data_IF_816084157132
#
_entry.id   IF_816084157132
#
_cell.length_a   1.000
_cell.length_b   1.000
_cell.length_c   1.000
_cell.angle_alpha   90.00
_cell.angle_beta   90.00
_cell.angle_gamma   90.00
#
_symmetry.space_group_name_H-M   'P 1'
#
loop_
_entity.id
_entity.type
_entity.pdbx_description
1 polymer ?
#
# COMPACT_ATOMS: atom_id res chain seq x y z
N UNK A 1 13.01 5.39 -31.72
CA UNK A 1 11.59 5.02 -30.25
C UNK A 1 12.04 4.10 -29.65
N UNK A 2 12.72 3.92 -28.53
CA UNK A 2 12.66 2.75 -27.34
C UNK A 2 11.05 2.48 -27.49
N UNK A 3 10.74 0.88 -28.02
CA UNK A 3 9.60 0.75 -27.29
C UNK A 3 9.08 0.65 -25.69
N UNK A 4 8.19 1.25 -25.19
CA UNK A 4 7.98 1.66 -24.04
C UNK A 4 7.46 -0.03 -23.36
N UNK A 5 8.21 -0.47 -22.50
CA UNK A 5 7.89 -1.76 -21.70
C UNK A 5 7.46 -1.81 -20.22
N UNK A 6 6.52 -2.27 -19.74
CA UNK A 6 6.19 -2.48 -18.84
C UNK A 6 6.98 -3.51 -17.89
N UNK A 7 7.65 -4.35 -18.45
CA UNK A 7 8.51 -5.12 -18.06
C UNK A 7 10.25 -4.56 -17.73
N UNK A 8 10.02 -3.43 -18.17
CA UNK A 8 11.49 -2.22 -17.96
C UNK A 8 11.36 -1.42 -16.78
N UNK A 9 9.84 -1.48 -16.60
CA UNK A 9 9.46 -0.85 -15.20
C UNK A 9 9.27 -1.46 -14.50
N UNK A 10 9.27 -3.38 -14.44
CA UNK A 10 9.11 -3.60 -13.74
C UNK A 10 10.64 -4.37 -12.59
N UNK A 11 11.66 -4.25 -13.46
CA UNK A 11 13.14 -4.38 -13.72
C UNK A 11 13.22 -2.86 -12.55
N UNK A 12 13.06 -1.65 -12.90
CA UNK A 12 12.98 -0.40 -12.37
C UNK A 12 12.83 -0.74 -10.89
N UNK A 13 11.57 -1.30 -10.63
CA UNK A 13 11.03 -1.51 -9.23
C UNK A 13 11.39 -2.67 -8.48
N UNK A 14 11.90 -3.53 -8.92
CA UNK A 14 12.83 -5.15 -8.82
C UNK A 14 13.94 -3.96 -7.86
N UNK A 15 14.68 -3.57 -8.83
CA UNK A 15 15.70 -2.91 -8.25
C UNK A 15 15.65 -2.07 -7.36
N UNK A 16 14.93 -0.63 -7.00
CA UNK A 16 15.01 -0.10 -6.37
C UNK A 16 13.98 -1.10 -4.78
N UNK A 17 13.62 -1.82 -4.72
CA UNK A 17 13.02 -2.92 -3.64
C UNK A 17 14.40 -3.68 -2.86
N UNK A 18 15.04 -4.30 -3.96
CA UNK A 18 16.68 -4.79 -3.76
C UNK A 18 17.56 -3.78 -3.05
N UNK A 19 17.19 -3.13 -3.21
CA UNK A 19 18.33 -1.05 -2.51
C UNK A 19 17.92 -0.62 -1.67
N UNK A 20 16.38 -0.84 -1.24
CA UNK A 20 15.95 -0.46 -0.01
C UNK A 20 16.57 -1.12 1.86
N UNK A 21 16.74 -0.46 2.61
CA UNK A 21 17.77 -1.01 3.62
C UNK A 21 16.50 -1.68 4.74
N UNK A 22 16.85 -2.96 4.99
CA UNK A 22 16.49 -3.80 5.90
C UNK A 22 15.22 -4.50 4.67
N UNK A 23 15.01 -4.33 3.23
CA UNK A 23 14.90 -5.44 2.65
C UNK A 23 15.48 -6.58 2.00
N UNK A 24 14.82 -7.49 1.75
CA UNK A 24 16.16 -9.02 1.06
C UNK A 24 16.35 -8.50 -0.42
N UNK A 25 17.71 -8.73 -0.71
CA UNK A 25 17.93 -8.45 -2.05
C UNK A 25 17.69 -9.56 -3.45
N UNK A 26 16.37 -10.72 -2.62
CA UNK A 26 15.64 -11.69 -3.61
C UNK A 26 14.58 -11.41 -3.76
N UNK A 27 13.34 -12.18 -4.13
CA UNK A 27 12.24 -12.09 -3.78
C UNK A 27 11.86 -13.49 -3.22
N UNK A 28 10.66 -13.11 -2.61
CA UNK A 28 10.80 -14.74 -1.98
C UNK A 28 11.52 -14.84 -0.62
N UNK A 29 12.16 -14.05 -0.75
CA UNK A 29 13.34 -14.51 0.63
C UNK A 29 12.95 -13.48 1.34
N UNK A 30 12.52 -13.37 3.20
CA UNK A 30 12.56 -13.12 4.31
C UNK A 30 13.60 -12.17 4.96
N UNK A 31 13.80 -10.96 5.18
CA UNK A 31 14.44 -10.14 5.79
C UNK A 31 14.21 -9.26 6.89
N UNK A 32 14.49 -9.49 8.10
CA UNK A 32 14.15 -8.62 8.99
C UNK A 32 12.22 -8.73 9.12
N UNK A 33 11.94 -9.49 8.66
CA UNK A 33 9.95 -9.93 8.71
C UNK A 33 10.12 -9.66 7.55
N UNK A 34 10.47 -8.93 6.70
CA UNK A 34 9.98 -8.04 4.87
C UNK A 34 10.30 -8.93 4.08
N UNK A 35 9.22 -9.43 3.47
CA UNK A 35 9.56 -10.22 2.18
C UNK A 35 8.60 -9.33 0.92
N UNK A 36 9.47 -9.70 -0.12
CA UNK A 36 8.45 -9.27 -1.18
C UNK A 36 8.28 -9.95 -2.76
N UNK A 37 7.34 -10.30 -3.35
CA UNK A 37 7.01 -11.08 -4.57
C UNK A 37 6.87 -10.25 -5.64
N UNK A 38 7.56 -10.91 -6.96
CA UNK A 38 6.65 -10.77 -8.08
C UNK A 38 5.90 -11.80 -8.93
N UNK A 39 4.98 -10.77 -8.90
CA UNK A 39 3.74 -11.47 -10.10
C UNK A 39 3.19 -12.01 -9.01
N UNK A 40 3.09 -14.25 -9.36
CA UNK A 40 2.28 -14.72 -8.50
C UNK A 40 3.36 -15.66 -7.93
N UNK A 41 4.48 -15.19 -7.51
CA UNK A 41 5.60 -15.96 -6.88
C UNK A 41 5.42 -16.39 -5.25
N UNK A 42 4.39 -15.39 -4.86
CA UNK A 42 3.68 -16.40 -3.80
C UNK A 42 2.38 -17.86 -3.39
N UNK A 43 2.24 -17.94 -4.76
CA UNK A 43 1.10 -19.15 -5.10
C UNK A 43 2.18 -20.26 -4.08
N UNK A 44 3.07 -20.50 -4.07
CA UNK A 44 3.87 -21.94 -3.52
C UNK A 44 4.48 -21.98 -2.24
N UNK A 45 4.21 -20.38 -1.30
CA UNK A 45 5.25 -19.87 -0.41
C UNK A 45 4.34 -20.36 0.98
N UNK A 46 4.81 -19.92 1.61
CA UNK A 46 4.11 -19.30 3.43
C UNK A 46 2.40 -18.41 3.15
N UNK A 47 2.94 -17.86 1.92
CA UNK A 47 2.29 -16.34 1.70
C UNK A 47 0.86 -16.56 0.35
N UNK A 48 0.98 -18.18 0.21
CA UNK A 48 -0.21 -18.96 -0.74
C UNK A 48 -1.48 -18.02 -0.91
N UNK A 49 -2.22 -17.60 0.93
CA UNK A 49 -2.92 -16.95 0.95
C UNK A 49 -3.49 -15.62 -0.14
N UNK A 50 -2.33 -15.35 -0.69
CA UNK A 50 -2.87 -13.51 -1.49
C UNK A 50 -3.11 -14.51 -2.81
N UNK A 51 -2.58 -15.97 -3.12
CA UNK A 51 -2.92 -16.43 -4.44
C UNK A 51 -4.62 -16.71 -3.97
N UNK A 52 -5.21 -16.59 -2.81
CA UNK A 52 -6.81 -17.23 -3.20
C UNK A 52 -7.42 -15.35 -3.02
N UNK A 53 -6.81 -14.57 -2.40
CA UNK A 53 -7.06 -13.70 -2.47
C UNK A 53 -7.62 -12.99 -3.79
N UNK A 54 -6.79 -12.98 -4.46
CA UNK A 54 -6.55 -12.74 -5.70
C UNK A 54 -7.25 -13.27 -6.97
N UNK A 55 -7.83 -14.24 -6.30
CA UNK A 55 -8.54 -15.12 -7.76
C UNK A 55 -9.85 -15.28 -8.23
N UNK A 56 -10.35 -13.72 -8.19
CA UNK A 56 -11.47 -12.79 -8.81
C UNK A 56 -11.12 -11.51 -8.95
N UNK A 57 -9.82 -10.87 -9.05
CA UNK A 57 -9.16 -9.93 -8.56
C UNK A 57 -8.64 -9.56 -10.31
N UNK A 58 -9.25 -10.07 -11.13
CA UNK A 58 -8.89 -9.38 -12.55
C UNK A 58 -8.94 -7.83 -12.73
N UNK A 59 -7.99 -7.22 -13.46
CA UNK A 59 -8.39 -5.80 -13.80
C UNK A 59 -9.93 -5.51 -14.83
N UNK A 60 -10.30 -6.78 -15.17
CA UNK A 60 -11.58 -6.71 -15.97
C UNK A 60 -12.74 -6.61 -15.42
N UNK A 61 -12.84 -6.72 -13.75
CA UNK A 61 -13.70 -6.35 -12.82
C UNK A 61 -14.77 -7.11 -13.27
N UNK A 62 -14.16 -8.10 -13.67
CA UNK A 62 -15.44 -9.33 -14.09
C UNK A 62 -15.67 -10.37 -12.58
N UNK A 63 -15.46 -10.33 -11.98
CA UNK A 63 -14.85 -10.95 -10.81
C UNK A 63 -15.21 -12.69 -10.97
N UNK A 64 -14.80 -12.90 -12.06
CA UNK A 64 -14.31 -14.36 -12.99
C UNK A 64 -12.96 -15.04 -12.90
N UNK A 65 -12.11 -14.22 -12.76
CA UNK A 65 -10.79 -14.32 -12.97
C UNK A 65 -9.58 -13.90 -11.98
N UNK A 66 -8.81 -14.36 -12.22
CA UNK A 66 -7.74 -13.83 -11.11
C UNK A 66 -7.12 -12.44 -11.31
N UNK A 67 -6.80 -11.60 -10.58
CA UNK A 67 -5.49 -10.61 -10.74
C UNK A 67 -4.28 -11.12 -10.40
N UNK A 68 -3.32 -10.16 -10.90
CA UNK A 68 -1.99 -10.88 -10.56
C UNK A 68 -1.26 -9.27 -10.48
N UNK A 69 -1.67 -8.96 -9.24
CA UNK A 69 -0.07 -7.40 -9.11
C UNK A 69 0.93 -7.85 -9.10
N UNK A 70 1.89 -6.47 -9.46
CA UNK A 70 3.08 -6.61 -10.13
C UNK A 70 4.26 -6.69 -8.91
N UNK A 71 4.12 -6.34 -7.64
CA UNK A 71 4.53 -6.62 -6.86
C UNK A 71 3.76 -7.23 -5.47
N UNK A 72 4.04 -7.48 -4.69
CA UNK A 72 3.71 -7.64 -3.10
C UNK A 72 4.48 -7.36 -1.58
N UNK A 73 4.79 -6.36 -1.08
CA UNK A 73 5.50 -6.74 0.25
C UNK A 73 4.39 -6.71 1.43
N UNK A 74 5.20 -7.96 2.05
CA UNK A 74 4.45 -8.16 3.58
C UNK A 74 5.72 -7.51 4.44
N UNK A 75 4.88 -7.22 5.85
CA UNK A 75 5.69 -7.59 6.76
C UNK A 75 5.30 -8.60 7.54
N UNK A 76 6.31 -8.73 8.59
CA UNK A 76 5.78 -10.47 9.54
C UNK A 76 5.51 -10.24 10.65
N UNK A 77 3.93 -10.05 11.41
CA UNK A 77 3.13 -9.55 12.81
C UNK A 77 2.86 -7.90 12.09
N UNK A 78 2.41 -7.56 11.26
CA UNK A 78 1.88 -6.07 10.86
C UNK A 78 0.82 -6.48 9.97
N UNK A 79 -0.24 -5.64 10.41
CA UNK A 79 -1.51 -5.13 9.67
C UNK A 79 -1.23 -4.22 8.70
N UNK A 80 -0.03 -4.03 7.82
CA UNK A 80 0.12 -3.34 6.52
C UNK A 80 0.33 -4.28 5.97
N UNK A 81 0.17 -4.23 4.36
CA UNK A 81 0.48 -4.78 3.29
C UNK A 81 0.98 -3.77 2.30
N UNK A 82 1.61 -4.07 1.04
CA UNK A 82 2.10 -2.82 0.46
C UNK A 82 2.09 -4.36 -1.31
N UNK A 83 0.70 -3.16 -2.27
CA UNK A 83 0.72 -3.99 -3.11
C UNK A 83 1.22 -2.80 -4.89
N UNK A 84 1.98 -3.22 -5.29
CA UNK A 84 2.44 -2.64 -6.38
C UNK A 84 1.76 -2.64 -7.79
N UNK A 85 1.40 -1.51 -8.71
CA UNK A 85 1.08 -2.41 -10.15
C UNK A 85 1.90 -1.08 -10.89
N UNK A 86 2.60 -1.47 -12.32
CA UNK A 86 3.51 -1.09 -12.83
C UNK A 86 2.91 -0.38 -14.51
N UNK A 87 3.41 0.51 -14.87
CA UNK A 87 2.93 0.60 -16.17
C UNK A 87 4.33 1.28 -17.15
N UNK A 88 4.02 0.65 -18.26
CA UNK A 88 5.87 1.33 -19.06
C UNK A 88 5.74 2.71 -19.21
N UNK A 89 4.56 3.32 -19.14
CA UNK A 89 3.88 5.24 -19.84
C UNK A 89 3.70 5.79 -18.74
N UNK A 90 4.82 7.23 -18.37
CA UNK A 90 4.25 7.52 -17.69
C UNK A 90 2.94 8.77 -17.87
N UNK A 91 2.46 8.19 -19.10
CA UNK A 91 0.69 9.13 -19.91
C UNK A 91 0.14 8.13 -19.07
N UNK A 92 0.27 6.83 -18.31
CA UNK A 92 -0.52 5.51 -17.92
C UNK A 92 -0.25 5.75 -16.64
N UNK A 93 0.21 6.21 -16.04
CA UNK A 93 0.40 6.62 -14.61
C UNK A 93 -0.91 6.67 -13.49
N UNK A 94 -1.49 7.95 -13.88
CA UNK A 94 -2.60 7.71 -13.06
C UNK A 94 -3.70 8.70 -13.89
N UNK A 95 -5.03 8.88 -13.87
CA UNK A 95 -5.94 9.78 -14.80
C UNK A 95 -6.45 10.88 -14.26
N UNK A 96 -5.73 11.22 -12.80
CA UNK A 96 -5.93 12.57 -12.10
C UNK A 96 -4.84 13.22 -11.97
N UNK A 97 -4.41 14.17 -12.57
CA UNK A 97 -3.10 15.15 -12.70
C UNK A 97 -3.49 16.15 -11.17
N UNK A 98 -3.91 16.05 -10.39
CA UNK A 98 -4.16 16.04 -8.73
C UNK A 98 -4.44 14.58 -8.24
N UNK A 99 -3.27 14.09 -7.32
CA UNK A 99 -3.57 12.56 -6.92
C UNK A 99 -4.82 12.57 -5.49
N UNK A 100 -4.77 13.89 -4.80
CA UNK A 100 -5.98 13.67 -3.71
C UNK A 100 -7.54 13.67 -3.93
N UNK A 101 -7.40 13.61 -5.95
CA UNK A 101 -9.00 13.24 -5.94
C UNK A 101 -9.12 12.11 -5.87
N UNK A 102 -8.27 11.31 -5.91
CA UNK A 102 -8.39 9.54 -5.34
C UNK A 102 -9.23 9.38 -4.30
N UNK A 103 -9.53 9.79 -3.26
CA UNK A 103 -9.92 9.72 -2.29
C UNK A 103 -11.43 10.35 -2.68
N UNK A 104 -12.62 9.17 -1.97
CA UNK A 104 -13.35 9.16 -2.82
C UNK A 104 -14.32 8.74 -3.99
N UNK A 105 -12.71 8.63 -5.34
CA UNK A 105 -12.80 8.30 -6.36
C UNK A 105 -12.71 6.74 -6.42
N UNK A 106 -11.65 6.37 -5.44
CA UNK A 106 -10.82 4.89 -5.45
C UNK A 106 -10.68 4.58 -6.97
N UNK A 107 -10.63 3.16 -7.55
CA UNK A 107 -10.17 2.46 -8.31
C UNK A 107 -11.08 2.82 -10.12
N UNK A 108 -11.96 3.40 -9.95
CA UNK A 108 -12.86 3.53 -11.11
C UNK A 108 -13.24 2.34 -11.72
N UNK A 109 -13.80 2.73 -12.97
CA UNK A 109 -14.11 1.06 -13.87
C UNK A 109 -12.96 0.54 -14.64
N UNK A 110 -13.45 -0.36 -15.15
CA UNK A 110 -12.49 -1.33 -15.71
C UNK A 110 -11.42 -0.81 -16.50
N UNK A 111 -11.85 0.30 -17.42
CA UNK A 111 -10.96 0.85 -18.81
C UNK A 111 -9.93 1.64 -17.66
N UNK A 112 -10.33 1.94 -16.58
CA UNK A 112 -9.04 2.83 -15.52
C UNK A 112 -8.46 2.09 -14.90
N UNK A 113 -8.87 1.40 -14.43
CA UNK A 113 -7.93 0.15 -13.53
C UNK A 113 -6.89 -1.29 -14.30
N UNK A 114 -7.30 -0.60 -16.14
CA UNK A 114 -6.71 -1.78 -17.07
C UNK A 114 -5.60 -0.69 -17.52
N UNK A 115 -6.03 0.37 -17.41
CA UNK A 115 -4.87 1.28 -18.44
C UNK A 115 -3.69 2.14 -17.37
N UNK A 116 -4.48 2.27 -16.31
CA UNK A 116 -3.78 3.38 -15.26
C UNK A 116 -2.68 2.80 -13.82
N UNK A 117 -1.37 2.95 -13.58
CA UNK A 117 -1.14 2.24 -12.78
C UNK A 117 -1.49 2.25 -11.06
N UNK A 118 -1.65 3.66 -10.84
CA UNK A 118 -2.64 4.10 -9.66
C UNK A 118 -3.99 3.10 -9.79
N UNK A 119 -4.73 3.54 -10.72
CA UNK A 119 -6.31 2.58 -10.46
C UNK A 119 -6.09 1.45 -10.52
N UNK A 120 -5.37 0.56 -11.76
CA UNK A 120 -4.82 -1.15 -10.92
C UNK A 120 -4.28 -1.14 -9.48
N UNK A 121 -3.31 -0.44 -9.02
CA UNK A 121 -2.74 -0.46 -7.62
C UNK A 121 -3.94 -0.42 -6.60
N UNK A 122 -4.80 0.39 -6.46
CA UNK A 122 -6.32 0.88 -5.87
C UNK A 122 -6.97 -0.59 -5.92
N UNK A 123 -7.28 -0.91 -7.06
CA UNK A 123 -8.08 -2.15 -7.66
C UNK A 123 -7.54 -3.67 -7.01
N UNK A 124 -6.40 -3.61 -6.88
CA UNK A 124 -5.74 -4.70 -5.81
C UNK A 124 -6.46 -4.66 -4.28
N UNK A 125 -5.83 -3.48 -3.87
CA UNK A 125 -6.11 -3.17 -2.78
C UNK A 125 -7.33 -3.32 -2.14
N UNK A 126 -8.34 -3.28 -2.93
CA UNK A 126 -9.72 -3.33 -2.40
C UNK A 126 -10.10 -4.65 -1.84
N UNK A 127 -9.20 -5.87 -2.04
CA UNK A 127 -9.15 -7.27 -1.66
C UNK A 127 -8.15 -7.64 -0.85
N UNK A 128 -7.61 -6.30 -0.56
CA UNK A 128 -6.84 -6.89 0.64
C UNK A 128 -7.38 -5.79 1.36
N UNK A 129 -7.98 -4.87 1.65
CA UNK A 129 -8.48 -3.49 2.63
C UNK A 129 -9.22 -4.57 3.86
N UNK A 130 -9.52 -5.59 3.81
CA UNK A 130 -10.40 -6.18 4.59
C UNK A 130 -9.39 -6.85 6.06
N UNK A 131 -8.03 -6.80 5.74
CA UNK A 131 -7.57 -7.61 6.82
C UNK A 131 -6.50 -6.51 6.93
N UNK A 132 -6.22 -5.84 6.18
CA UNK A 132 -4.63 -4.80 6.19
C UNK A 132 -5.03 -3.17 5.74
N UNK A 133 -4.27 -2.14 5.95
CA UNK A 133 -4.27 -1.23 6.21
C UNK A 133 -3.22 -1.30 4.58
N UNK A 134 -3.76 -1.06 3.23
CA UNK A 134 -2.98 -1.55 2.15
C UNK A 134 -2.55 -0.05 1.77
N UNK A 135 -0.86 -0.43 1.23
CA UNK A 135 -0.08 0.67 0.39
C UNK A 135 -0.59 0.51 -0.94
N UNK A 136 -1.42 0.94 -1.81
CA UNK A 136 -1.55 1.22 -2.68
C UNK A 136 -0.32 1.71 -3.59
N UNK A 137 0.29 1.45 -4.86
CA UNK A 137 1.32 1.95 -5.52
C UNK A 137 1.53 1.95 -6.53
N UNK A 138 1.20 3.07 -7.44
CA UNK A 138 1.23 3.09 -8.58
C UNK A 138 2.92 3.63 -9.23
N UNK A 139 3.45 2.65 -10.15
CA UNK A 139 4.60 3.35 -10.73
C UNK A 139 4.77 3.02 -12.26
N UNK A 140 5.22 4.21 -13.13
CA UNK A 140 5.39 4.22 -14.26
C UNK A 140 6.61 4.84 -14.89
N UNK A 141 7.42 4.31 -16.19
CA UNK A 141 8.26 4.94 -16.69
C UNK A 141 9.29 4.28 -17.01
N UNK A 142 10.40 5.09 -17.47
CA UNK A 142 10.96 3.83 -18.46
C UNK A 142 12.57 4.05 -17.99
N UNK A 143 12.55 4.99 -17.03
CA UNK A 143 14.42 5.57 -16.47
C UNK A 143 14.18 5.61 -14.39
N UNK A 144 15.57 5.45 -14.15
CA UNK A 144 15.14 5.90 -13.21
C UNK A 144 14.50 7.14 -12.59
N UNK A 145 15.21 8.25 -13.03
CA UNK A 145 14.74 9.65 -13.06
C UNK A 145 13.68 9.99 -13.92
N UNK A 146 12.92 9.47 -14.76
CA UNK A 146 11.41 9.66 -15.03
C UNK A 146 10.53 8.86 -14.75
N UNK A 147 10.71 7.80 -13.50
CA UNK A 147 9.70 6.83 -13.20
C UNK A 147 8.81 7.69 -11.90
N UNK A 148 7.84 7.69 -12.23
CA UNK A 148 6.98 8.38 -11.64
C UNK A 148 6.52 7.22 -10.80
N UNK A 149 6.07 7.17 -8.90
CA UNK A 149 5.27 6.83 -8.13
C UNK A 149 4.67 7.65 -7.76
N UNK A 150 3.37 6.82 -7.51
CA UNK A 150 1.87 7.48 -6.06
C UNK A 150 1.96 6.27 -5.37
N UNK A 151 1.76 6.62 -4.04
CA UNK A 151 1.48 5.91 -3.10
C UNK A 151 0.39 6.22 -2.26
N UNK A 152 -0.63 5.46 -1.85
CA UNK A 152 -1.50 5.77 -1.47
C UNK A 152 -1.92 4.79 -0.10
N UNK A 153 -2.17 5.24 1.00
CA UNK A 153 -3.21 4.07 2.27
C UNK A 153 -4.64 4.46 2.23
N UNK A 154 -5.04 2.82 1.87
CA UNK A 154 -6.25 2.17 2.15
C UNK A 154 -6.52 1.59 3.42
N UNK A 155 -7.29 2.63 4.39
CA UNK A 155 -7.09 1.84 6.02
C UNK A 155 -8.00 0.72 5.72
N UNK A 156 -7.51 -0.57 6.77
CA UNK A 156 -8.21 -1.55 6.97
C UNK A 156 -9.47 -1.02 7.62
N UNK A 157 -10.84 -1.90 6.98
CA UNK A 157 -12.02 -1.78 6.72
C UNK A 157 -12.65 -0.38 6.28
N UNK A 158 -11.83 1.04 5.34
CA UNK A 158 -11.97 1.61 5.56
C UNK A 158 -12.64 1.57 4.08
N UNK A 159 -13.50 2.07 3.41
CA UNK A 159 -14.41 2.91 2.37
C UNK A 159 -13.42 3.95 1.80
N UNK A 160 -13.73 3.63 0.06
CA UNK A 160 -12.91 4.67 -1.07
C UNK A 160 -12.51 6.34 -0.21
N UNK A 161 -13.61 6.83 0.44
CA UNK A 161 -13.67 7.94 0.91
C UNK A 161 -12.41 8.25 1.97
N UNK A 162 -11.59 6.87 3.11
CA UNK A 162 -10.85 6.80 3.98
C UNK A 162 -9.66 6.87 2.99
N UNK A 163 -9.53 6.62 1.80
CA UNK A 163 -8.18 6.91 1.13
C UNK A 163 -7.29 8.30 1.59
N UNK A 164 -5.75 7.92 1.86
CA UNK A 164 -5.12 9.02 2.08
C UNK A 164 -3.90 8.92 1.04
N UNK A 165 -3.44 10.29 0.35
CA UNK A 165 -2.28 10.37 -0.36
C UNK A 165 -0.80 9.82 0.87
N UNK A 166 0.27 9.30 0.24
CA UNK A 166 1.27 9.01 0.96
C UNK A 166 2.50 9.53 0.53
N UNK A 167 2.45 8.99 -0.57
CA UNK A 167 3.44 10.22 -1.54
C UNK A 167 3.53 10.32 -3.09
N UNK A 168 3.76 10.88 -3.59
CA UNK A 168 3.69 11.65 -4.80
C UNK A 168 4.96 12.66 -5.54
N UNK A 169 5.45 11.31 -6.54
CA UNK A 169 7.34 11.85 -6.79
C UNK A 169 7.57 10.61 -8.02
N UNK A 170 9.26 11.04 -7.64
CA UNK A 170 10.01 10.04 -8.45
C UNK A 170 10.53 8.62 -7.91
N UNK A 171 10.85 7.28 -8.64
CA UNK A 171 11.57 6.20 -7.78
C UNK A 171 12.78 6.76 -7.20
N UNK A 172 13.55 7.82 -7.64
CA UNK A 172 14.82 8.37 -6.80
C UNK A 172 14.37 8.93 -5.29
N UNK A 173 13.14 9.62 -5.27
CA UNK A 173 12.65 10.31 -4.24
C UNK A 173 11.92 9.27 -3.13
N UNK A 174 11.09 8.76 -3.60
CA UNK A 174 9.80 8.11 -3.39
C UNK A 174 10.33 6.09 -3.26
N UNK A 175 9.06 5.84 -3.07
CA UNK A 175 8.60 4.11 -2.52
C UNK A 175 10.11 4.01 -1.10
N UNK A 176 10.01 4.98 -0.42
CA UNK A 176 10.02 4.17 1.07
C UNK A 176 9.87 2.74 1.75
N UNK A 177 10.36 2.47 2.71
CA UNK A 177 10.40 1.35 2.92
C UNK A 177 9.18 0.92 3.91
N UNK A 178 8.73 -0.17 3.87
CA UNK A 178 7.34 -0.79 4.41
C UNK A 178 7.12 -0.67 6.15
N UNK A 179 8.20 -0.46 6.78
CA UNK A 179 8.39 0.29 8.09
C UNK A 179 8.61 1.56 7.87
N UNK A 180 8.74 1.89 7.43
CA UNK A 180 8.62 3.62 6.87
C UNK A 180 7.25 4.35 7.03
N UNK A 181 6.45 3.80 5.57
CA UNK A 181 5.05 3.47 5.18
C UNK A 181 4.27 3.36 6.52
N UNK A 182 4.43 2.08 7.57
CA UNK A 182 3.39 2.04 8.85
C UNK A 182 3.59 3.34 9.54
N UNK A 183 4.74 3.91 9.78
CA UNK A 183 5.11 5.21 10.20
C UNK A 183 4.10 6.67 9.31
N UNK A 184 3.83 6.22 8.86
CA UNK A 184 3.88 6.99 7.86
C UNK A 184 2.07 7.67 7.49
N UNK A 185 1.48 6.00 7.37
CA UNK A 185 0.22 6.04 7.77
C UNK A 185 -0.64 6.21 8.85
N UNK A 186 0.21 6.08 10.09
CA UNK A 186 -0.41 6.73 11.52
C UNK A 186 -0.52 8.21 11.47
N UNK A 187 0.38 8.97 10.82
CA UNK A 187 0.32 10.25 10.50
C UNK A 187 -0.56 10.78 9.79
N UNK A 188 -1.26 10.02 8.42
CA UNK A 188 -2.06 10.52 7.42
C UNK A 188 -3.06 9.82 7.68
N UNK A 189 -3.42 9.16 8.67
CA UNK A 189 -4.96 8.92 9.05
C UNK A 189 -5.13 9.31 10.33
N UNK A 190 -4.40 10.14 11.22
CA UNK A 190 -4.30 11.27 12.49
C UNK A 190 -4.38 9.97 13.59
N UNK A 191 -4.03 8.26 13.76
CA UNK A 191 -4.40 7.94 14.30
C UNK A 191 -3.46 7.97 15.64
N UNK A 192 -2.03 9.29 15.51
CA UNK A 192 -1.50 8.82 16.38
C UNK A 192 -2.41 10.34 17.74
N UNK A 193 -2.80 11.06 16.61
CA UNK A 193 -3.38 11.84 18.01
C UNK A 193 -4.48 11.66 18.63
N UNK A 194 -5.29 10.65 17.72
CA UNK A 194 -7.00 9.74 18.39
C UNK A 194 -6.34 8.90 19.75
N UNK A 195 -5.23 8.36 19.57
CA UNK A 195 -4.50 7.46 20.59
C UNK A 195 -3.69 8.39 21.67
N UNK A 196 -3.65 9.54 21.33
CA UNK A 196 -3.05 10.55 22.52
C UNK A 196 -3.95 11.14 23.69
N UNK A 197 -4.87 11.29 22.49
CA UNK A 197 -6.19 12.01 23.18
C UNK A 197 -7.02 10.50 24.19
N UNK A 198 -6.96 9.36 23.38
CA UNK A 198 -7.84 8.18 24.01
C UNK A 198 -6.69 7.86 25.56
N UNK A 199 -5.71 7.63 25.37
CA UNK A 199 -4.67 7.75 26.57
C UNK A 199 -4.85 8.72 27.87
N UNK A 200 -4.59 9.83 27.38
CA UNK A 200 -5.38 10.83 27.98
C UNK A 200 -6.62 10.82 29.02
N UNK A 201 -7.36 10.81 28.19
CA UNK A 201 -8.85 10.40 28.64
C UNK A 201 -9.20 9.22 30.10
N UNK A 202 -8.47 8.17 29.55
CA UNK A 202 -8.03 6.92 30.08
C UNK A 202 -7.43 7.82 31.43
N UNK A 203 -6.06 7.75 31.06
CA UNK A 203 -5.38 8.86 32.14
C UNK A 203 -6.03 9.35 33.62
N UNK A 204 -6.27 10.29 33.16
CA UNK A 204 -7.37 10.99 33.23
C UNK A 204 -9.22 9.89 34.74
N UNK A 205 -9.52 9.30 34.14
CA UNK A 205 -10.28 8.80 34.40
C UNK A 205 -9.98 7.69 36.08
N UNK A 206 -8.73 7.23 35.63
CA UNK A 206 -7.91 6.53 36.74
C UNK A 206 -7.77 7.80 37.78
N UNK A 207 -7.18 8.81 37.34
CA UNK A 207 -6.73 10.04 38.54
C UNK A 207 -8.23 10.20 39.35
N UNK A 208 -9.34 10.43 38.74
CA UNK A 208 -10.98 10.74 39.47
C UNK A 208 -10.88 9.23 39.97
N UNK A 209 -11.12 8.44 39.82
CA UNK A 209 -11.32 6.87 40.06
C UNK A 209 -10.11 6.98 41.71
N UNK A 210 -9.51 6.74 41.93
CA UNK A 210 -8.23 7.40 42.67
C UNK A 210 -8.73 8.73 43.87
N UNK A 211 -8.78 9.61 43.25
CA UNK A 211 -9.57 11.06 44.03
C UNK A 211 -10.67 10.39 44.74
N UNK A 212 -11.88 9.63 44.29
CA UNK A 212 -12.72 9.33 44.67
C UNK A 212 -12.49 8.28 46.04
N UNK A 213 -11.67 7.13 45.51
CA UNK A 213 -11.22 5.92 46.37
C UNK A 213 -10.90 6.90 47.62
N UNK A 214 -9.70 7.67 47.46
CA UNK A 214 -9.02 8.25 48.58
C UNK A 214 -10.16 9.12 49.77
N UNK A 215 -10.97 9.68 48.46
CA UNK A 215 -12.07 10.60 49.54
C UNK A 215 -13.16 10.06 50.33
N UNK A 216 -13.64 8.55 49.88
CA UNK A 216 -14.72 7.49 50.46
C UNK A 216 -13.98 6.73 51.76
N UNK A 217 -12.51 6.62 51.64
CA UNK A 217 -11.65 6.06 52.68
C UNK A 217 -10.77 6.60 53.72
N UNK A 218 -10.94 8.00 53.52
CA UNK A 218 -9.55 8.48 54.18
C UNK A 218 -10.25 9.39 54.76
#
# INVERSE_FOLDING_TARGET
MASVSEEKTKGLTADKLMNIEGYPTAQNVTVDGVTWFKEDSYKNTAYHKLYEVFAKASKKQSMRSRGTPDFIVTLDNSEIIVVIECKGSTDDHMMFSNPDKYSGYGYGPKEETEKYAVNGALWYASFLKSDYDVIAVGISGQTQADCKVTSFVWPKGGENTDIKLLEHGYLDSTLVSIKQYEKDIEVALGRFAATEEAVRKELRRYTLDCANFLRSNG
#
